data_IF_973406199915
#
_entry.id   IF_973406199915
#
_cell.length_a   1.000
_cell.length_b   1.000
_cell.length_c   1.000
_cell.angle_alpha   90.00
_cell.angle_beta   90.00
_cell.angle_gamma   90.00
#
_symmetry.space_group_name_H-M   'P 1'
#
loop_
_entity.id
_entity.type
_entity.pdbx_description
1 polymer ?
#
# COMPACT_ATOMS: atom_id res chain seq x y z
N UNK A 1 -0.96 -17.72 9.10
CA UNK A 1 -0.27 -17.62 7.80
C UNK A 1 0.23 -18.99 7.38
N UNK A 2 0.03 -19.41 6.11
CA UNK A 2 0.26 -20.78 5.66
C UNK A 2 1.74 -21.18 5.72
N UNK A 3 2.02 -22.42 6.14
CA UNK A 3 3.37 -23.00 6.10
C UNK A 3 3.75 -23.49 4.70
N UNK A 4 2.76 -23.94 3.92
CA UNK A 4 2.92 -24.32 2.52
C UNK A 4 3.54 -23.16 1.72
N UNK A 5 4.47 -23.48 0.84
CA UNK A 5 5.34 -22.54 0.15
C UNK A 5 4.61 -21.43 -0.62
N UNK A 6 5.25 -20.26 -0.61
CA UNK A 6 4.83 -19.02 -1.26
C UNK A 6 4.83 -19.15 -2.79
N UNK A 7 3.88 -18.52 -3.46
CA UNK A 7 3.83 -18.50 -4.94
C UNK A 7 4.82 -17.46 -5.50
N UNK A 8 5.64 -17.81 -6.51
CA UNK A 8 6.68 -16.93 -7.01
C UNK A 8 6.12 -15.74 -7.79
N UNK A 9 6.76 -14.59 -7.62
CA UNK A 9 6.32 -13.33 -8.22
C UNK A 9 7.24 -12.91 -9.38
N UNK A 10 6.63 -12.74 -10.55
CA UNK A 10 7.10 -11.91 -11.65
C UNK A 10 6.37 -10.57 -11.62
N UNK A 11 6.97 -9.48 -12.10
CA UNK A 11 6.43 -8.12 -11.93
C UNK A 11 5.05 -7.93 -12.58
N UNK A 12 4.17 -7.10 -12.01
CA UNK A 12 2.84 -6.84 -12.58
C UNK A 12 2.98 -6.01 -13.87
N UNK A 13 2.49 -6.53 -14.99
CA UNK A 13 2.54 -5.80 -16.27
C UNK A 13 1.35 -4.86 -16.46
N UNK A 14 0.21 -5.22 -15.86
CA UNK A 14 -1.10 -4.62 -16.08
C UNK A 14 -2.02 -4.87 -14.87
N UNK A 15 -3.13 -4.12 -14.78
CA UNK A 15 -4.00 -4.11 -13.60
C UNK A 15 -4.52 -5.48 -13.16
N UNK A 16 -4.83 -6.37 -14.10
CA UNK A 16 -5.30 -7.72 -13.84
C UNK A 16 -4.18 -8.58 -13.25
N UNK A 17 -2.96 -8.44 -13.77
CA UNK A 17 -1.81 -9.13 -13.19
C UNK A 17 -1.51 -8.66 -11.76
N UNK A 18 -1.51 -7.35 -11.51
CA UNK A 18 -1.36 -6.80 -10.17
C UNK A 18 -2.46 -7.33 -9.23
N UNK A 19 -3.73 -7.24 -9.66
CA UNK A 19 -4.88 -7.70 -8.90
C UNK A 19 -4.84 -9.20 -8.58
N UNK A 20 -4.46 -10.04 -9.55
CA UNK A 20 -4.41 -11.50 -9.39
C UNK A 20 -3.27 -11.94 -8.46
N UNK A 21 -2.11 -11.30 -8.49
CA UNK A 21 -1.07 -11.54 -7.50
C UNK A 21 -1.57 -11.10 -6.12
N UNK A 22 -2.05 -9.87 -5.99
CA UNK A 22 -2.49 -9.30 -4.71
C UNK A 22 -3.60 -10.13 -4.04
N UNK A 23 -4.61 -10.54 -4.79
CA UNK A 23 -5.70 -11.36 -4.27
C UNK A 23 -5.22 -12.74 -3.78
N UNK A 24 -4.20 -13.31 -4.42
CA UNK A 24 -3.52 -14.51 -3.91
C UNK A 24 -2.87 -14.24 -2.54
N UNK A 25 -2.24 -13.08 -2.34
CA UNK A 25 -1.62 -12.75 -1.06
C UNK A 25 -2.64 -12.40 0.01
N UNK A 26 -3.72 -11.72 -0.35
CA UNK A 26 -4.91 -11.56 0.51
C UNK A 26 -5.54 -12.91 0.90
N UNK A 27 -5.32 -13.97 0.10
CA UNK A 27 -5.76 -15.33 0.41
C UNK A 27 -4.82 -16.02 1.41
N UNK A 28 -3.51 -15.72 1.34
CA UNK A 28 -2.47 -16.20 2.28
C UNK A 28 -2.17 -15.25 3.46
N UNK A 29 -2.79 -14.07 3.49
CA UNK A 29 -2.49 -12.91 4.36
C UNK A 29 -1.01 -12.46 4.34
N UNK A 30 -0.37 -12.48 3.17
CA UNK A 30 1.10 -12.28 3.02
C UNK A 30 1.56 -10.82 2.93
N UNK A 31 2.09 -10.26 4.02
CA UNK A 31 2.65 -8.90 4.06
C UNK A 31 4.05 -8.81 3.44
N UNK A 32 4.81 -9.91 3.49
CA UNK A 32 6.22 -9.97 3.08
C UNK A 32 6.38 -10.18 1.56
N UNK A 33 5.57 -11.07 0.98
CA UNK A 33 5.44 -11.19 -0.48
C UNK A 33 4.74 -9.96 -1.09
N UNK A 34 3.77 -9.36 -0.40
CA UNK A 34 3.22 -8.06 -0.82
C UNK A 34 4.32 -6.99 -0.80
N UNK A 35 5.23 -7.03 0.18
CA UNK A 35 6.34 -6.09 0.24
C UNK A 35 7.32 -6.25 -0.93
N UNK A 36 7.57 -7.48 -1.36
CA UNK A 36 8.31 -7.75 -2.61
C UNK A 36 7.59 -7.16 -3.83
N UNK A 37 6.25 -7.21 -3.86
CA UNK A 37 5.44 -6.64 -4.93
C UNK A 37 5.60 -5.10 -5.02
N UNK A 38 5.64 -4.37 -3.91
CA UNK A 38 5.96 -2.94 -3.91
C UNK A 38 7.44 -2.67 -4.23
N UNK A 39 8.36 -3.57 -3.85
CA UNK A 39 9.78 -3.47 -4.20
C UNK A 39 10.06 -3.57 -5.72
N UNK A 40 9.13 -4.15 -6.50
CA UNK A 40 9.22 -4.25 -7.98
C UNK A 40 8.26 -3.31 -8.74
N UNK A 41 7.13 -2.90 -8.13
CA UNK A 41 6.12 -1.99 -8.72
C UNK A 41 6.56 -0.52 -8.72
N UNK A 42 6.13 0.23 -9.73
CA UNK A 42 6.31 1.68 -9.83
C UNK A 42 5.14 2.45 -9.18
N UNK A 43 5.36 3.51 -8.39
CA UNK A 43 4.27 4.35 -7.88
C UNK A 43 3.39 4.94 -8.99
N UNK A 44 3.93 5.27 -10.17
CA UNK A 44 3.14 5.78 -11.31
C UNK A 44 2.15 4.76 -11.88
N UNK A 45 2.53 3.49 -11.92
CA UNK A 45 1.64 2.41 -12.40
C UNK A 45 0.61 1.99 -11.33
N UNK A 46 0.92 2.17 -10.04
CA UNK A 46 0.11 1.69 -8.92
C UNK A 46 -1.39 2.12 -8.96
N UNK A 47 -1.76 3.41 -9.14
CA UNK A 47 -3.18 3.81 -9.20
C UNK A 47 -3.89 3.32 -10.46
N UNK A 48 -3.17 3.19 -11.58
CA UNK A 48 -3.69 2.61 -12.82
C UNK A 48 -4.00 1.11 -12.65
N UNK A 49 -3.21 0.38 -11.86
CA UNK A 49 -3.52 -1.00 -11.50
C UNK A 49 -4.74 -1.12 -10.58
N UNK A 50 -4.84 -0.25 -9.57
CA UNK A 50 -5.90 -0.22 -8.56
C UNK A 50 -7.29 0.25 -9.08
N UNK A 51 -7.46 0.42 -10.39
CA UNK A 51 -8.64 1.09 -11.00
C UNK A 51 -9.99 0.41 -10.71
N UNK A 52 -10.16 -0.84 -11.14
CA UNK A 52 -11.30 -1.72 -10.88
C UNK A 52 -10.97 -2.85 -9.88
N UNK A 53 -9.74 -3.39 -9.91
CA UNK A 53 -9.31 -4.55 -9.11
C UNK A 53 -8.74 -4.16 -7.73
N UNK A 54 -9.50 -3.35 -6.99
CA UNK A 54 -9.15 -2.87 -5.64
C UNK A 54 -10.31 -3.07 -4.68
N UNK A 55 -10.05 -3.80 -3.60
CA UNK A 55 -11.01 -4.25 -2.57
C UNK A 55 -10.53 -3.88 -1.16
N UNK A 56 -11.43 -3.97 -0.20
CA UNK A 56 -11.17 -3.60 1.19
C UNK A 56 -10.02 -4.37 1.83
N UNK A 57 -9.98 -5.68 1.62
CA UNK A 57 -8.91 -6.52 2.17
C UNK A 57 -7.57 -6.33 1.45
N UNK A 58 -7.59 -6.09 0.14
CA UNK A 58 -6.39 -5.95 -0.68
C UNK A 58 -5.74 -4.58 -0.53
N UNK A 59 -6.55 -3.54 -0.30
CA UNK A 59 -6.07 -2.25 0.20
C UNK A 59 -5.39 -2.42 1.58
N UNK A 60 -6.06 -3.04 2.55
CA UNK A 60 -5.51 -3.19 3.90
C UNK A 60 -4.21 -4.02 3.93
N UNK A 61 -4.09 -5.01 3.05
CA UNK A 61 -2.89 -5.87 2.91
C UNK A 61 -1.65 -5.02 2.60
N UNK A 62 -1.77 -4.14 1.59
CA UNK A 62 -0.67 -3.29 1.16
C UNK A 62 -0.34 -2.24 2.22
N UNK A 63 -1.35 -1.77 2.98
CA UNK A 63 -1.14 -0.83 4.10
C UNK A 63 -0.27 -1.49 5.18
N UNK A 64 -0.64 -2.68 5.67
CA UNK A 64 0.15 -3.40 6.67
C UNK A 64 1.53 -3.83 6.15
N UNK A 65 1.64 -4.13 4.86
CA UNK A 65 2.93 -4.40 4.19
C UNK A 65 3.86 -3.16 4.21
N UNK A 66 3.31 -1.96 3.94
CA UNK A 66 4.07 -0.71 4.03
C UNK A 66 4.54 -0.42 5.46
N UNK A 67 3.64 -0.32 6.46
CA UNK A 67 3.96 0.06 7.87
C UNK A 67 4.64 -1.03 8.71
N UNK A 68 5.53 -1.78 8.08
CA UNK A 68 6.28 -2.88 8.70
C UNK A 68 7.52 -3.19 7.87
N UNK A 69 7.35 -3.38 6.55
CA UNK A 69 8.41 -3.92 5.70
C UNK A 69 9.12 -2.81 4.92
N UNK A 70 8.37 -2.05 4.10
CA UNK A 70 8.95 -1.03 3.22
C UNK A 70 9.51 0.18 3.99
N UNK A 71 8.94 0.53 5.14
CA UNK A 71 9.48 1.57 6.04
C UNK A 71 10.93 1.30 6.45
N UNK A 72 11.32 0.03 6.52
CA UNK A 72 12.68 -0.38 6.90
C UNK A 72 13.62 -0.60 5.70
N UNK A 73 13.05 -0.69 4.49
CA UNK A 73 13.80 -0.73 3.21
C UNK A 73 14.02 0.66 2.62
N UNK A 74 12.95 1.43 2.45
CA UNK A 74 12.93 2.81 1.91
C UNK A 74 11.60 3.54 2.25
N UNK A 75 11.52 4.31 3.36
CA UNK A 75 10.31 5.07 3.70
C UNK A 75 9.93 6.12 2.64
N UNK A 76 10.86 6.54 1.78
CA UNK A 76 10.55 7.45 0.67
C UNK A 76 9.80 6.76 -0.48
N UNK A 77 10.01 5.45 -0.68
CA UNK A 77 9.19 4.65 -1.60
C UNK A 77 7.79 4.44 -1.01
N UNK A 78 7.68 4.29 0.32
CA UNK A 78 6.38 4.28 1.01
C UNK A 78 5.65 5.61 0.78
N UNK A 79 6.32 6.75 0.99
CA UNK A 79 5.75 8.06 0.76
C UNK A 79 5.20 8.22 -0.67
N UNK A 80 6.00 7.89 -1.70
CA UNK A 80 5.57 7.92 -3.10
C UNK A 80 4.47 6.92 -3.43
N UNK A 81 4.50 5.69 -2.91
CA UNK A 81 3.37 4.76 -3.08
C UNK A 81 2.08 5.31 -2.47
N UNK A 82 2.13 5.95 -1.29
CA UNK A 82 0.96 6.59 -0.68
C UNK A 82 0.49 7.82 -1.45
N UNK A 83 1.40 8.59 -2.05
CA UNK A 83 1.09 9.75 -2.87
C UNK A 83 0.25 9.33 -4.08
N UNK A 84 0.75 8.38 -4.87
CA UNK A 84 0.03 7.92 -6.06
C UNK A 84 -1.20 7.06 -5.70
N UNK A 85 -1.18 6.33 -4.58
CA UNK A 85 -2.38 5.64 -4.06
C UNK A 85 -3.53 6.61 -3.77
N UNK A 86 -3.24 7.84 -3.32
CA UNK A 86 -4.27 8.86 -3.11
C UNK A 86 -4.98 9.30 -4.40
N UNK A 87 -4.40 9.02 -5.58
CA UNK A 87 -4.98 9.32 -6.90
C UNK A 87 -5.96 8.24 -7.37
N UNK A 88 -5.88 7.04 -6.80
CA UNK A 88 -6.83 5.97 -7.09
C UNK A 88 -8.25 6.37 -6.67
N UNK A 89 -9.26 5.91 -7.41
CA UNK A 89 -10.66 6.27 -7.19
C UNK A 89 -11.32 5.40 -6.12
N UNK A 90 -11.31 4.08 -6.30
CA UNK A 90 -11.86 3.09 -5.36
C UNK A 90 -11.19 3.18 -3.98
N UNK A 91 -9.96 3.69 -3.91
CA UNK A 91 -9.25 4.00 -2.67
C UNK A 91 -10.16 4.76 -1.68
N UNK A 92 -10.87 5.80 -2.12
CA UNK A 92 -11.78 6.59 -1.25
C UNK A 92 -12.97 5.81 -0.72
N UNK A 93 -13.45 4.78 -1.41
CA UNK A 93 -14.46 3.86 -0.85
C UNK A 93 -13.88 3.03 0.30
N UNK A 94 -12.59 2.65 0.25
CA UNK A 94 -11.96 1.78 1.25
C UNK A 94 -12.00 2.40 2.64
N UNK A 95 -11.64 3.68 2.77
CA UNK A 95 -11.64 4.37 4.07
C UNK A 95 -13.04 4.47 4.71
N UNK A 96 -14.11 4.23 3.93
CA UNK A 96 -15.50 4.19 4.40
C UNK A 96 -15.97 2.80 4.82
N UNK A 97 -15.47 1.74 4.19
CA UNK A 97 -15.77 0.34 4.55
C UNK A 97 -14.90 -0.16 5.72
N UNK A 98 -13.69 0.40 5.91
CA UNK A 98 -12.78 0.03 7.00
C UNK A 98 -13.31 0.54 8.35
N UNK A 99 -13.31 -0.32 9.36
CA UNK A 99 -13.68 0.03 10.74
C UNK A 99 -12.66 0.96 11.41
N UNK A 100 -13.07 1.81 12.35
CA UNK A 100 -12.25 2.88 12.93
C UNK A 100 -10.93 2.38 13.53
N UNK A 101 -10.98 1.24 14.23
CA UNK A 101 -9.83 0.56 14.81
C UNK A 101 -8.91 -0.13 13.79
N UNK A 102 -9.38 -0.40 12.57
CA UNK A 102 -8.54 -0.84 11.45
C UNK A 102 -7.97 0.35 10.65
N UNK A 103 -8.70 1.47 10.57
CA UNK A 103 -8.23 2.73 9.98
C UNK A 103 -7.04 3.34 10.74
N UNK A 104 -6.92 3.08 12.05
CA UNK A 104 -5.79 3.56 12.87
C UNK A 104 -4.42 3.10 12.33
N UNK A 105 -4.39 1.94 11.67
CA UNK A 105 -3.19 1.39 11.03
C UNK A 105 -2.66 2.31 9.92
N UNK A 106 -3.56 2.98 9.19
CA UNK A 106 -3.21 4.01 8.21
C UNK A 106 -2.54 5.19 8.92
N UNK A 107 -3.02 5.60 10.11
CA UNK A 107 -2.31 6.60 10.92
C UNK A 107 -0.91 6.13 11.29
N UNK A 108 -0.75 4.89 11.78
CA UNK A 108 0.57 4.38 12.21
C UNK A 108 1.58 4.33 11.05
N UNK A 109 1.09 4.19 9.82
CA UNK A 109 1.86 4.32 8.57
C UNK A 109 2.51 5.71 8.44
N UNK A 110 1.72 6.78 8.57
CA UNK A 110 2.22 8.16 8.53
C UNK A 110 3.04 8.53 9.78
N UNK A 111 2.70 7.97 10.94
CA UNK A 111 3.45 8.19 12.20
C UNK A 111 4.88 7.66 12.12
N UNK A 112 5.11 6.59 11.36
CA UNK A 112 6.46 6.05 11.12
C UNK A 112 7.25 6.87 10.08
N UNK A 113 6.57 7.47 9.10
CA UNK A 113 7.17 8.41 8.14
C UNK A 113 7.50 9.77 8.76
N UNK A 114 6.64 10.24 9.67
CA UNK A 114 6.84 11.44 10.48
C UNK A 114 8.13 11.35 11.31
N UNK A 115 8.44 10.15 11.81
CA UNK A 115 9.65 9.87 12.59
C UNK A 115 10.95 9.95 11.77
N UNK A 116 10.88 9.76 10.45
CA UNK A 116 12.02 9.74 9.52
C UNK A 116 12.22 11.08 8.80
N UNK A 117 13.29 11.83 9.07
CA UNK A 117 13.79 12.91 8.21
C UNK A 117 14.44 12.29 6.96
N UNK A 118 14.24 12.87 5.79
CA UNK A 118 14.49 12.18 4.53
C UNK A 118 14.96 13.09 3.39
N UNK A 119 15.84 12.59 2.50
CA UNK A 119 16.41 13.39 1.40
C UNK A 119 15.44 13.64 0.22
N UNK A 120 14.26 12.99 0.24
CA UNK A 120 13.27 13.05 -0.84
C UNK A 120 11.95 13.75 -0.45
N UNK A 121 11.60 13.74 0.84
CA UNK A 121 10.39 14.36 1.38
C UNK A 121 10.64 15.05 2.74
N UNK A 122 9.70 15.89 3.15
CA UNK A 122 9.70 16.58 4.46
C UNK A 122 8.37 16.37 5.19
N UNK A 123 8.31 16.77 6.46
CA UNK A 123 7.09 16.74 7.26
C UNK A 123 5.99 17.60 6.64
N UNK A 124 6.37 18.73 6.07
CA UNK A 124 5.49 19.62 5.31
C UNK A 124 4.77 18.89 4.16
N UNK A 125 5.47 17.97 3.49
CA UNK A 125 4.93 17.15 2.40
C UNK A 125 4.04 16.02 2.97
N UNK A 126 4.42 15.43 4.12
CA UNK A 126 3.64 14.40 4.85
C UNK A 126 2.26 14.94 5.24
N UNK A 127 2.24 16.09 5.92
CA UNK A 127 1.02 16.67 6.50
C UNK A 127 0.09 17.23 5.45
N UNK A 128 0.63 17.48 4.26
CA UNK A 128 -0.14 17.85 3.07
C UNK A 128 -0.76 16.64 2.36
N UNK A 129 -0.05 15.52 2.27
CA UNK A 129 -0.53 14.36 1.53
C UNK A 129 -1.53 13.54 2.36
N UNK A 130 -1.26 13.41 3.67
CA UNK A 130 -2.14 12.68 4.61
C UNK A 130 -3.58 13.23 4.64
N UNK A 131 -3.76 14.49 4.24
CA UNK A 131 -5.07 15.16 4.10
C UNK A 131 -5.98 14.43 3.11
N UNK A 132 -5.40 13.85 2.05
CA UNK A 132 -6.14 13.04 1.07
C UNK A 132 -6.63 11.69 1.64
N UNK A 133 -6.11 11.27 2.80
CA UNK A 133 -6.57 10.12 3.59
C UNK A 133 -7.52 10.53 4.74
N UNK A 134 -7.79 11.82 4.93
CA UNK A 134 -8.73 12.38 5.94
C UNK A 134 -8.46 11.93 7.39
N UNK A 135 -7.19 11.64 7.71
CA UNK A 135 -6.70 11.18 9.03
C UNK A 135 -6.56 12.28 10.07
#
# INVERSE_FOLDING_TARGET
>A
GPHMEKLPIAKPNNAYEFGQIINALSTRKDKEACAHLLAITAPKDLPMFLSNKLEGDTFLLLIQSLKNNLIEKDPSLVYQHLLYLSKAERFKMMLTLISKGQKELIEQLFEDLSDTPNNHFTLEDIQALKRQYEL
#
